data_IF_224802583684
#
_entry.id   IF_224802583684
#
_cell.length_a   1.000
_cell.length_b   1.000
_cell.length_c   1.000
_cell.angle_alpha   90.00
_cell.angle_beta   90.00
_cell.angle_gamma   90.00
#
_symmetry.space_group_name_H-M   'P 1'
#
loop_
_entity.id
_entity.type
_entity.pdbx_description
1 polymer ?
#
# COMPACT_ATOMS: atom_id res chain seq x y z
N UNK A 1 -4.42 5.25 -53.32
CA UNK A 1 -5.37 4.77 -51.78
C UNK A 1 -5.26 3.56 -51.34
N UNK A 2 -4.97 2.43 -51.77
CA UNK A 2 -4.78 1.32 -51.48
C UNK A 2 -3.71 1.14 -50.43
N UNK A 3 -2.73 1.78 -50.42
CA UNK A 3 -1.29 1.87 -49.90
C UNK A 3 -1.43 2.73 -48.52
N UNK A 4 -2.62 3.62 -48.70
CA UNK A 4 -2.62 4.30 -46.96
C UNK A 4 -3.76 3.62 -46.25
N UNK A 5 -4.65 2.87 -46.25
CA UNK A 5 -5.11 1.84 -45.66
C UNK A 5 -4.54 0.75 -44.82
N UNK A 6 -3.25 0.32 -45.20
CA UNK A 6 -2.26 -0.62 -45.18
C UNK A 6 -1.77 0.31 -44.15
N UNK A 7 -1.10 1.82 -43.77
CA UNK A 7 -0.52 2.13 -42.71
C UNK A 7 -1.22 2.41 -41.64
N UNK A 8 -2.53 2.70 -41.92
CA UNK A 8 -2.98 2.94 -40.40
C UNK A 8 -3.72 1.51 -39.97
N UNK A 9 -3.56 0.35 -40.56
CA UNK A 9 -4.21 -0.96 -39.68
C UNK A 9 -2.48 -1.36 -38.88
N UNK A 10 -1.36 -0.76 -39.79
CA UNK A 10 -0.61 -0.95 -39.15
C UNK A 10 0.04 -0.20 -37.58
N UNK A 11 -0.37 0.91 -37.39
CA UNK A 11 -0.27 1.56 -36.32
C UNK A 11 -1.61 1.36 -35.19
N UNK A 12 -2.34 0.69 -35.36
CA UNK A 12 -3.21 0.24 -34.72
C UNK A 12 -2.60 -0.87 -33.83
N UNK A 13 -2.14 -2.04 -34.01
CA UNK A 13 -1.50 -2.95 -33.60
C UNK A 13 -0.51 -2.70 -32.07
N UNK A 14 0.24 -1.66 -31.92
CA UNK A 14 1.00 -1.32 -31.25
C UNK A 14 0.18 -0.28 -30.26
N UNK A 15 -0.84 -0.81 -29.39
CA UNK A 15 -0.86 -0.10 -28.44
C UNK A 15 -1.47 -1.39 -27.32
N UNK A 16 -1.51 -2.09 -27.40
CA UNK A 16 -2.05 -3.22 -26.32
C UNK A 16 -1.16 -3.96 -25.38
N UNK A 17 0.48 -3.52 -25.30
CA UNK A 17 0.45 -3.70 -24.13
C UNK A 17 1.23 -2.32 -23.26
N UNK A 18 0.12 -1.69 -22.52
CA UNK A 18 0.78 -0.44 -21.68
C UNK A 18 0.16 -0.88 -19.81
N UNK A 19 -0.82 -2.06 -19.56
CA UNK A 19 -0.63 -2.85 -18.39
C UNK A 19 0.86 -2.72 -17.87
N UNK A 20 1.12 -2.30 -16.70
CA UNK A 20 1.96 -2.99 -15.77
C UNK A 20 1.96 -4.73 -15.48
N UNK A 21 3.08 -5.05 -15.89
CA UNK A 21 3.42 -6.45 -16.07
C UNK A 21 2.99 -6.51 -14.29
N UNK A 22 1.88 -7.43 -13.79
CA UNK A 22 1.49 -7.96 -12.18
C UNK A 22 2.31 -8.82 -12.26
N UNK A 23 4.03 -9.15 -11.58
CA UNK A 23 4.64 -9.76 -11.01
C UNK A 23 4.80 -9.83 -9.37
N UNK A 24 3.85 -9.45 -9.05
CA UNK A 24 3.25 -9.66 -7.53
C UNK A 24 3.56 -11.14 -6.57
N UNK A 25 3.56 -12.34 -7.72
CA UNK A 25 3.76 -13.93 -7.16
C UNK A 25 5.11 -13.76 -7.27
N UNK A 26 6.57 -13.17 -7.95
CA UNK A 26 7.42 -12.85 -7.28
C UNK A 26 7.90 -12.03 -6.82
N UNK A 27 7.16 -11.28 -6.00
CA UNK A 27 7.71 -9.98 -5.21
C UNK A 27 8.90 -11.00 -4.45
N UNK A 28 9.71 -9.82 -3.99
CA UNK A 28 11.02 -9.87 -2.88
C UNK A 28 11.04 -8.83 -2.32
N UNK A 29 11.72 -9.16 -0.88
CA UNK A 29 11.72 -8.03 0.45
C UNK A 29 13.32 -7.39 -0.23
N UNK A 30 12.85 -6.08 -0.29
CA UNK A 30 14.02 -4.89 -0.76
C UNK A 30 14.16 -4.04 0.33
N UNK A 31 12.92 -4.07 1.27
CA UNK A 31 13.93 -3.50 2.51
C UNK A 31 12.94 -3.87 3.95
N UNK A 32 13.53 -4.49 4.92
CA UNK A 32 12.96 -4.87 6.10
C UNK A 32 13.63 -4.14 7.61
N UNK A 33 12.73 -3.31 8.74
CA UNK A 33 13.59 -2.99 9.31
C UNK A 33 12.61 -3.54 10.00
N UNK A 34 13.12 -3.60 11.74
CA UNK A 34 12.40 -4.01 12.79
C UNK A 34 13.24 -3.66 14.08
N UNK A 35 12.76 -2.58 14.60
CA UNK A 35 13.06 -2.23 16.01
C UNK A 35 12.08 -2.42 17.22
N UNK A 36 12.64 -3.26 19.01
CA UNK A 36 11.64 -2.90 19.23
C UNK A 36 12.20 -3.06 20.26
N UNK A 37 11.46 -1.79 21.28
CA UNK A 37 11.33 -0.87 22.54
C UNK A 37 10.68 -1.76 23.52
N UNK A 38 11.00 -1.23 25.11
CA UNK A 38 10.41 -1.66 26.19
C UNK A 38 8.49 -1.18 25.54
N UNK A 39 8.72 -0.13 25.35
CA UNK A 39 7.49 0.87 25.48
C UNK A 39 6.37 0.60 24.09
N UNK A 40 7.42 0.02 23.33
CA UNK A 40 7.05 -0.09 21.98
C UNK A 40 7.51 -0.82 20.61
N UNK A 41 7.46 -0.50 19.37
CA UNK A 41 7.97 -1.02 18.38
C UNK A 41 8.09 -0.20 16.95
N UNK A 42 9.15 -0.32 15.92
CA UNK A 42 8.77 0.17 14.61
C UNK A 42 8.84 -1.11 13.86
N UNK A 43 8.00 -0.85 12.45
CA UNK A 43 8.15 -2.08 11.96
C UNK A 43 8.11 -1.47 10.36
N UNK A 44 9.15 -1.85 9.35
CA UNK A 44 8.70 -1.47 7.90
C UNK A 44 9.15 -2.39 7.21
N UNK A 45 9.13 -2.50 5.74
CA UNK A 45 9.59 -3.40 4.79
C UNK A 45 8.57 -2.79 3.67
N UNK A 46 9.38 -2.89 2.36
CA UNK A 46 9.11 -3.06 0.88
C UNK A 46 9.81 -3.89 -0.01
N UNK A 47 8.81 -4.13 -1.14
CA UNK A 47 9.09 -5.52 -1.63
C UNK A 47 8.97 -4.53 -3.19
N UNK A 48 10.09 -5.72 -4.29
CA UNK A 48 9.74 -5.50 -5.48
C UNK A 48 8.65 -4.76 -6.41
N UNK A 49 7.30 -5.01 -6.04
CA UNK A 49 6.16 -4.98 -6.62
C UNK A 49 5.65 -3.55 -6.30
N UNK A 50 6.34 -3.02 -5.51
CA UNK A 50 6.29 -1.29 -5.02
C UNK A 50 5.13 -1.42 -3.69
N UNK A 51 5.21 -2.63 -2.91
CA UNK A 51 3.76 -2.49 -1.52
C UNK A 51 5.33 -2.06 -0.73
N UNK A 52 4.81 -1.40 0.02
CA UNK A 52 5.60 -0.70 1.28
C UNK A 52 4.35 -0.60 2.42
N UNK A 53 5.02 -0.48 3.66
CA UNK A 53 4.94 -0.80 5.09
C UNK A 53 5.49 0.09 6.03
N UNK A 54 4.94 0.83 6.78
CA UNK A 54 5.53 1.41 7.70
C UNK A 54 5.00 1.64 8.75
N UNK A 55 4.69 0.99 9.83
CA UNK A 55 3.92 1.52 11.00
C UNK A 55 5.01 1.62 12.73
N UNK A 56 4.73 2.20 13.11
CA UNK A 56 4.79 2.10 14.75
C UNK A 56 3.72 1.78 15.82
N UNK A 57 4.22 0.99 17.10
CA UNK A 57 3.31 0.81 18.40
C UNK A 57 3.76 1.44 19.15
N UNK A 58 2.79 1.76 19.52
CA UNK A 58 3.33 2.40 21.31
C UNK A 58 2.30 2.29 22.49
N UNK A 59 2.97 1.57 23.98
CA UNK A 59 2.06 1.20 24.57
C UNK A 59 1.49 2.15 25.38
N UNK A 60 0.34 1.90 25.74
CA UNK A 60 -0.82 2.84 25.78
C UNK A 60 -1.06 2.38 27.67
N UNK A 61 -1.35 3.52 28.46
CA UNK A 61 -1.66 3.19 29.62
C UNK A 61 -0.84 1.98 30.53
N UNK A 62 0.62 1.90 30.80
CA UNK A 62 1.06 1.16 30.89
C UNK A 62 0.92 0.42 32.79
N UNK A 63 0.71 -0.55 32.95
CA UNK A 63 0.16 -0.75 34.83
C UNK A 63 -1.09 -0.85 34.62
N UNK A 64 -2.14 0.03 33.82
CA UNK A 64 -3.53 0.32 34.15
C UNK A 64 -4.33 -1.19 33.61
N UNK A 65 -5.50 -1.45 34.09
CA UNK A 65 -6.37 -1.93 33.45
C UNK A 65 -6.85 -2.18 31.72
N UNK A 66 -6.55 -1.02 31.44
CA UNK A 66 -7.10 -0.63 30.32
C UNK A 66 -5.57 -0.43 29.20
N UNK A 67 -4.40 -1.11 29.80
CA UNK A 67 -3.36 -1.02 29.41
C UNK A 67 -3.00 -2.08 28.25
N UNK A 68 -2.63 -0.89 26.90
CA UNK A 68 -3.80 -1.38 25.38
C UNK A 68 -2.40 -1.01 24.07
N UNK A 69 -2.10 -1.59 23.41
CA UNK A 69 -0.71 -1.06 22.33
C UNK A 69 -2.10 -0.44 21.05
N UNK A 70 -1.68 1.15 21.06
CA UNK A 70 -1.75 2.09 19.71
C UNK A 70 -0.95 1.59 18.44
N UNK A 71 -1.61 1.43 17.38
CA UNK A 71 -0.55 1.48 16.34
C UNK A 71 -0.78 2.56 15.13
N UNK A 72 0.03 3.25 14.89
CA UNK A 72 -0.37 4.73 14.00
C UNK A 72 0.62 3.54 12.46
N UNK A 73 0.42 3.65 11.26
CA UNK A 73 0.92 3.19 10.34
C UNK A 73 0.37 3.62 9.35
N UNK A 74 1.13 3.24 7.98
CA UNK A 74 0.80 3.81 6.20
C UNK A 74 0.85 2.46 5.78
N UNK A 75 0.22 1.54 4.49
CA UNK A 75 0.62 0.72 4.07
C UNK A 75 0.48 1.00 2.68
N UNK A 76 1.06 0.73 1.41
CA UNK A 76 0.77 1.23 0.33
C UNK A 76 1.10 0.16 -1.35
N UNK A 77 -0.20 0.19 -1.90
CA UNK A 77 0.13 -0.78 -2.90
C UNK A 77 -0.05 -0.50 -4.31
N UNK A 78 0.10 -0.91 -5.55
CA UNK A 78 0.03 -1.06 -6.67
C UNK A 78 -1.36 -1.86 -6.93
N UNK A 79 -2.54 -1.13 -8.02
CA UNK A 79 -3.99 -1.72 -7.94
C UNK A 79 -3.95 -2.26 -9.15
N UNK A 80 -5.01 -2.83 -9.96
CA UNK A 80 -5.04 -2.91 -11.09
C UNK A 80 -5.55 -2.18 -12.12
N UNK A 81 -5.47 -0.82 -12.04
CA UNK A 81 -5.86 -0.01 -12.41
C UNK A 81 -4.47 1.14 -12.92
N UNK A 82 -3.15 0.31 -12.28
CA UNK A 82 -1.89 1.16 -12.00
C UNK A 82 -1.69 2.24 -10.98
N UNK A 83 -2.57 2.39 -10.79
CA UNK A 83 -2.53 3.52 -9.94
C UNK A 83 -2.14 2.70 -8.54
N UNK A 84 -0.98 4.00 -7.63
CA UNK A 84 -0.37 3.25 -5.93
C UNK A 84 -1.36 4.03 -5.47
N UNK A 85 -2.08 3.20 -4.78
CA UNK A 85 -3.15 3.78 -2.75
C UNK A 85 -2.37 3.34 -2.19
N UNK A 86 -2.38 4.62 -1.15
CA UNK A 86 -2.08 4.69 0.53
C UNK A 86 -3.17 4.90 1.88
N UNK A 87 -3.11 3.69 1.88
CA UNK A 87 -3.89 3.80 3.48
C UNK A 87 -3.28 4.51 4.58
N UNK A 88 -3.33 5.43 5.48
CA UNK A 88 -2.81 5.75 6.27
C UNK A 88 -3.74 5.02 7.63
N UNK A 89 -3.41 4.83 8.52
CA UNK A 89 -4.18 3.89 9.78
C UNK A 89 -3.59 5.14 11.60
N UNK A 90 -4.99 4.65 11.92
CA UNK A 90 -4.80 4.51 13.78
C UNK A 90 -5.62 2.90 14.15
N UNK A 91 -4.80 2.49 14.59
CA UNK A 91 -5.43 1.16 15.81
C UNK A 91 -5.57 1.43 16.93
N UNK A 92 -6.78 1.34 17.55
CA UNK A 92 -6.46 1.84 19.20
C UNK A 92 -7.72 1.46 19.38
N UNK A 93 -8.13 1.68 20.66
CA UNK A 93 -9.42 1.16 21.72
C UNK A 93 -10.79 1.15 21.17
N UNK A 94 -10.54 2.36 19.72
CA UNK A 94 -11.83 2.82 18.91
C UNK A 94 -11.87 2.03 17.69
N UNK A 95 -11.01 0.72 17.69
CA UNK A 95 -10.40 -0.08 16.20
C UNK A 95 -9.93 0.29 15.29
N UNK A 96 -9.52 0.33 13.93
CA UNK A 96 -9.42 0.67 13.11
C UNK A 96 -9.73 1.53 12.39
N UNK A 97 -8.97 2.39 12.06
CA UNK A 97 -9.64 4.25 11.34
C UNK A 97 -8.35 4.15 10.49
N UNK A 98 -9.20 3.76 8.74
CA UNK A 98 -8.32 4.18 7.91
C UNK A 98 -8.48 5.22 7.16
N UNK A 99 -7.42 6.18 6.65
CA UNK A 99 -8.02 7.36 6.13
C UNK A 99 -6.85 6.84 4.39
N UNK A 100 -7.64 7.38 3.50
CA UNK A 100 -7.33 7.12 1.93
C UNK A 100 -8.26 7.70 1.10
N UNK A 101 -7.34 8.43 -0.02
CA UNK A 101 -8.03 9.03 -0.87
C UNK A 101 -9.51 8.27 -1.79
N UNK A 102 -9.51 6.83 -1.73
CA UNK A 102 -10.41 5.99 -2.05
C UNK A 102 -11.02 5.15 -1.48
N UNK A 103 -10.98 5.56 -0.24
CA UNK A 103 -11.89 5.03 0.57
C UNK A 103 -13.21 5.99 0.77
N UNK A 104 -14.23 5.57 1.26
CA UNK A 104 -15.48 6.16 2.04
C UNK A 104 -14.97 7.17 3.02
N UNK A 105 -15.32 8.27 2.69
CA UNK A 105 -15.61 9.16 4.02
C UNK A 105 -16.14 8.69 5.19
N UNK A 106 -15.80 8.40 6.12
CA UNK A 106 -16.84 8.10 7.35
C UNK A 106 -17.30 9.73 7.53
N UNK A 107 -19.05 9.24 7.10
CA UNK A 107 -20.06 10.17 7.30
C UNK A 107 -20.20 10.25 8.60
N UNK A 108 -19.82 11.32 9.12
CA UNK A 108 -19.88 11.61 10.82
C UNK A 108 -21.15 11.79 11.08
#
# INVERSE_FOLDING_TARGET
MKCAIAIVFAAMLSVILAAPLDDSANAQILRQESDVQPNGYKFSWETTDGQKHDEEGTLTNPGAENESIAVRGSYSFTADDGQVYTVNYIADENGFQPQGAHLPNASN
#
